data_IF_049531648671
#
_entry.id   IF_049531648671
#
_cell.length_a   1.000
_cell.length_b   1.000
_cell.length_c   1.000
_cell.angle_alpha   90.00
_cell.angle_beta   90.00
_cell.angle_gamma   90.00
#
_symmetry.space_group_name_H-M   'P 1'
#
loop_
_entity.id
_entity.type
_entity.pdbx_description
1 polymer ?
#
# COMPACT_ATOMS: atom_id res chain seq x y z
N UNK A 1 52.65 -7.18 -10.09
CA UNK A 1 51.98 -8.03 -8.73
C UNK A 1 51.44 -6.79 -7.84
N UNK A 2 51.53 -5.96 -7.62
CA UNK A 2 51.30 -5.01 -6.53
C UNK A 2 50.39 -4.00 -7.46
N UNK A 3 50.42 -3.91 -8.42
CA UNK A 3 49.47 -2.79 -9.40
C UNK A 3 48.09 -3.21 -9.30
N UNK A 4 48.10 -4.76 -9.33
CA UNK A 4 47.02 -5.31 -9.40
C UNK A 4 46.03 -5.31 -8.08
N UNK A 5 46.82 -5.51 -6.96
CA UNK A 5 46.04 -5.42 -5.71
C UNK A 5 45.26 -4.31 -5.19
N UNK A 6 46.29 -3.23 -5.56
CA UNK A 6 46.24 -1.66 -5.49
C UNK A 6 44.96 -1.61 -6.32
N UNK A 7 44.30 -1.79 -7.46
CA UNK A 7 43.02 -1.87 -8.35
C UNK A 7 42.03 -2.63 -7.74
N UNK A 8 41.89 -3.59 -7.29
CA UNK A 8 41.21 -4.28 -6.65
C UNK A 8 40.68 -3.86 -5.36
N UNK A 9 42.01 -3.41 -4.07
CA UNK A 9 41.15 -2.37 -3.43
C UNK A 9 40.71 -1.09 -3.73
N UNK A 10 40.75 -0.39 -4.91
CA UNK A 10 39.89 0.99 -5.22
C UNK A 10 38.35 0.27 -5.95
N UNK A 11 38.47 -0.70 -6.67
CA UNK A 11 37.14 -1.02 -6.85
C UNK A 11 36.30 -1.38 -5.36
N UNK A 12 36.86 -2.09 -4.92
CA UNK A 12 36.08 -2.61 -3.07
C UNK A 12 35.75 -0.83 -3.00
N UNK A 13 36.56 -0.02 -2.55
CA UNK A 13 36.61 1.06 -1.95
C UNK A 13 35.32 1.38 -2.90
N UNK A 14 35.26 1.63 -3.47
CA UNK A 14 34.38 2.59 -4.68
C UNK A 14 32.89 1.99 -4.40
N UNK A 15 33.39 0.72 -4.62
CA UNK A 15 32.00 -0.90 -4.24
C UNK A 15 31.34 -0.09 -2.40
N UNK A 16 31.97 -0.14 -1.87
CA UNK A 16 31.44 -0.02 -0.45
C UNK A 16 31.53 1.47 -0.52
N UNK A 17 31.39 2.78 -0.88
CA UNK A 17 31.12 3.96 -0.78
C UNK A 17 29.95 4.14 -1.65
N UNK A 18 29.70 3.48 -2.88
CA UNK A 18 27.97 3.64 -3.52
C UNK A 18 26.86 2.24 -2.30
N UNK A 19 27.61 1.48 -1.78
CA UNK A 19 26.47 1.30 -0.37
C UNK A 19 26.11 1.73 0.62
N UNK A 20 27.27 3.06 1.00
CA UNK A 20 27.03 3.43 1.98
C UNK A 20 26.59 4.67 1.67
N UNK A 21 26.31 5.13 0.58
CA UNK A 21 25.66 6.45 0.09
C UNK A 21 24.23 5.77 -0.27
N UNK A 22 23.96 4.91 -0.58
CA UNK A 22 22.32 3.91 -1.13
C UNK A 22 21.63 3.59 0.14
N UNK A 23 22.60 3.58 0.97
CA UNK A 23 21.81 2.42 2.71
C UNK A 23 21.82 3.59 3.29
N UNK A 24 22.69 4.89 3.37
CA UNK A 24 22.22 5.86 4.18
C UNK A 24 20.97 6.37 3.99
N UNK A 25 20.94 6.71 2.24
CA UNK A 25 19.86 7.19 1.66
C UNK A 25 18.46 6.67 1.70
N UNK A 26 18.94 5.68 1.55
CA UNK A 26 17.12 4.89 1.51
C UNK A 26 17.03 4.44 3.32
N UNK A 27 17.80 4.56 4.28
CA UNK A 27 18.02 4.36 5.56
C UNK A 27 16.87 5.79 6.13
N UNK A 28 17.86 6.97 5.65
CA UNK A 28 17.09 8.54 6.46
C UNK A 28 15.59 8.72 5.58
N UNK A 29 15.56 8.71 4.77
CA UNK A 29 14.29 8.55 3.95
C UNK A 29 13.24 7.89 4.38
N UNK A 30 13.58 6.20 5.33
CA UNK A 30 12.68 5.76 5.93
C UNK A 30 12.77 5.86 6.84
N UNK A 31 13.12 6.83 8.17
CA UNK A 31 13.08 7.57 9.22
C UNK A 31 12.17 8.45 9.20
N UNK A 32 12.65 9.63 8.42
CA UNK A 32 12.25 10.92 8.46
C UNK A 32 10.41 10.50 7.75
N UNK A 33 10.29 9.48 7.06
CA UNK A 33 8.91 9.38 6.63
C UNK A 33 8.38 7.69 7.21
N UNK A 34 8.79 7.64 8.20
CA UNK A 34 8.79 6.34 9.66
C UNK A 34 6.80 6.20 8.94
N UNK A 35 5.99 6.82 9.54
CA UNK A 35 4.39 6.64 9.11
C UNK A 35 3.98 6.33 8.01
N UNK A 36 4.53 6.85 6.72
CA UNK A 36 4.20 6.32 5.53
C UNK A 36 4.80 5.06 5.62
N UNK A 37 6.00 4.68 5.65
CA UNK A 37 6.74 3.17 5.57
C UNK A 37 6.10 2.35 6.20
N UNK A 38 5.74 2.50 7.70
CA UNK A 38 5.11 1.49 8.39
C UNK A 38 3.74 1.24 7.92
N UNK A 39 3.04 2.22 7.01
CA UNK A 39 1.72 2.38 6.35
C UNK A 39 1.79 1.12 4.79
N UNK A 40 2.61 1.43 4.54
CA UNK A 40 3.25 0.85 3.41
C UNK A 40 3.59 -0.53 3.62
N UNK A 41 4.40 -1.00 4.90
CA UNK A 41 4.95 -2.57 4.62
C UNK A 41 3.36 -3.06 5.17
N UNK A 42 2.55 -2.41 5.92
CA UNK A 42 1.05 -2.58 6.15
C UNK A 42 0.02 -3.35 4.79
N UNK A 43 0.42 -2.39 3.58
CA UNK A 43 -0.29 -2.98 2.69
C UNK A 43 -0.22 -4.09 2.08
N UNK A 44 1.12 -3.96 2.18
CA UNK A 44 2.37 -4.98 1.31
C UNK A 44 1.77 -6.66 1.94
N UNK A 45 1.07 -7.50 0.78
CA UNK A 45 0.52 -8.83 1.42
C UNK A 45 1.33 -9.71 2.35
N UNK A 46 2.94 -9.72 2.17
CA UNK A 46 3.86 -10.86 2.82
C UNK A 46 4.35 -9.84 3.89
N UNK A 47 4.58 -8.37 4.12
CA UNK A 47 4.88 -7.98 5.22
C UNK A 47 3.48 -7.30 6.15
N UNK A 48 2.40 -6.93 5.53
CA UNK A 48 1.53 -6.58 6.58
C UNK A 48 0.87 -7.03 8.20
N UNK A 49 2.10 -7.99 8.64
CA UNK A 49 1.68 -9.25 9.83
C UNK A 49 2.80 -8.88 10.69
N UNK A 50 3.72 -8.14 9.77
CA UNK A 50 5.28 -7.87 10.43
C UNK A 50 5.56 -6.48 10.31
N UNK A 51 4.71 -5.73 10.11
CA UNK A 51 4.71 -4.41 9.44
C UNK A 51 5.56 -3.07 10.41
N UNK A 52 5.08 -3.33 11.54
CA UNK A 52 6.10 -2.52 12.78
C UNK A 52 7.58 -3.30 13.06
N UNK A 53 7.36 -4.42 13.02
CA UNK A 53 8.68 -5.45 13.26
C UNK A 53 9.40 -4.73 12.12
N UNK A 54 9.53 -5.16 10.32
CA UNK A 54 10.09 -4.92 9.88
C UNK A 54 10.05 -3.39 9.34
N UNK A 55 9.36 -2.39 10.00
CA UNK A 55 9.31 -0.85 9.61
C UNK A 55 10.65 -0.46 10.84
N UNK A 56 11.44 -0.48 12.25
CA UNK A 56 12.24 -0.87 12.68
C UNK A 56 13.43 -1.41 11.75
N UNK A 57 13.39 -3.02 12.07
CA UNK A 57 14.57 -3.58 11.54
C UNK A 57 14.92 -3.24 10.30
N UNK A 58 14.68 -2.74 9.35
CA UNK A 58 15.02 -2.55 7.69
C UNK A 58 15.98 -0.82 7.84
N UNK A 59 15.40 -0.04 8.51
CA UNK A 59 16.24 0.99 8.21
C UNK A 59 17.62 0.74 9.64
N UNK A 60 16.96 -0.07 10.37
CA UNK A 60 18.48 -0.25 11.81
C UNK A 60 19.15 -1.60 10.87
N UNK A 61 19.20 -2.30 9.97
CA UNK A 61 19.97 -3.08 9.37
C UNK A 61 20.47 -2.27 8.24
N UNK A 62 20.52 -1.31 7.81
CA UNK A 62 20.46 -0.20 6.85
C UNK A 62 21.95 0.15 7.32
N UNK A 63 21.73 1.36 8.71
CA UNK A 63 22.35 1.62 9.37
C UNK A 63 23.59 1.20 9.99
N UNK A 64 23.14 -0.11 10.58
CA UNK A 64 24.48 -1.12 10.87
C UNK A 64 25.66 -1.58 9.58
N UNK A 65 24.63 -1.30 8.76
CA UNK A 65 25.47 -1.92 7.48
C UNK A 65 26.93 -0.98 7.31
N UNK A 66 26.00 -0.07 6.79
CA UNK A 66 26.75 1.62 6.64
C UNK A 66 27.96 1.65 7.59
N UNK A 67 27.66 1.47 9.02
CA UNK A 67 28.45 1.89 9.91
C UNK A 67 29.99 0.51 9.60
N UNK A 68 29.39 -0.90 9.36
CA UNK A 68 30.17 -1.91 9.63
C UNK A 68 31.10 -1.39 7.54
N UNK A 69 30.70 -0.97 6.87
CA UNK A 69 31.82 -0.83 5.78
C UNK A 69 32.47 0.38 5.95
N UNK A 70 32.37 1.55 6.75
CA UNK A 70 33.03 2.36 7.52
C UNK A 70 34.57 1.61 7.85
N UNK A 71 34.13 0.82 9.05
CA UNK A 71 35.10 0.12 9.07
C UNK A 71 36.20 -1.02 8.57
N UNK A 72 37.18 -0.75 8.37
CA UNK A 72 38.01 -1.76 7.25
C UNK A 72 37.84 -2.86 8.00
N UNK A 73 38.08 -3.25 9.39
CA UNK A 73 37.97 -4.50 9.43
C UNK A 73 36.99 -5.23 9.34
N UNK A 74 36.14 -4.78 9.38
CA UNK A 74 34.41 -5.41 9.06
C UNK A 74 33.71 -5.10 7.58
N UNK A 75 34.52 -4.78 6.80
CA UNK A 75 34.16 -4.88 5.44
C UNK A 75 33.86 -5.89 4.35
N UNK A 76 34.16 -7.07 4.63
CA UNK A 76 33.88 -8.41 4.14
C UNK A 76 32.11 -9.00 4.81
N UNK A 77 32.36 -8.67 6.35
CA UNK A 77 31.38 -9.10 6.54
C UNK A 77 30.28 -8.42 6.36
N UNK A 78 30.33 -6.78 6.16
CA UNK A 78 29.31 -5.70 5.82
C UNK A 78 28.85 -6.07 4.08
N UNK A 79 29.96 -6.32 3.28
CA UNK A 79 29.67 -6.50 1.91
C UNK A 79 28.66 -7.40 1.66
N UNK A 80 28.68 -8.78 2.79
CA UNK A 80 28.26 -10.03 2.52
C UNK A 80 26.78 -9.29 3.54
N UNK A 81 26.54 -8.97 4.30
CA UNK A 81 25.59 -8.17 4.72
C UNK A 81 24.31 -7.67 3.32
N UNK A 82 25.04 -6.67 2.81
CA UNK A 82 24.37 -6.02 1.88
C UNK A 82 24.11 -6.99 0.15
N UNK A 83 25.07 -7.94 0.35
CA UNK A 83 24.63 -8.52 -0.69
C UNK A 83 22.92 -9.90 -0.13
N UNK A 84 23.55 -9.95 1.17
CA UNK A 84 21.91 -10.80 1.71
C UNK A 84 21.00 -9.94 1.77
N UNK A 85 20.66 -8.81 2.51
CA UNK A 85 19.38 -7.16 2.16
C UNK A 85 19.27 -7.06 0.82
N UNK A 86 20.14 -7.07 0.40
CA UNK A 86 19.99 -6.43 -1.54
C UNK A 86 19.07 -7.52 -2.13
N UNK A 87 19.27 -9.02 -1.54
CA UNK A 87 18.90 -10.27 -2.47
C UNK A 87 17.75 -10.69 -1.44
N UNK A 88 17.35 -10.31 -0.61
CA UNK A 88 15.97 -10.60 0.26
C UNK A 88 15.18 -9.23 -0.27
N UNK A 89 15.81 -8.30 -0.78
CA UNK A 89 14.40 -7.21 -1.25
C UNK A 89 14.36 -7.67 -2.73
N UNK A 90 15.08 -7.86 -3.29
CA UNK A 90 15.12 -8.28 -4.87
C UNK A 90 14.36 -9.90 -5.14
N UNK A 91 14.42 -10.58 -4.03
CA UNK A 91 13.41 -11.95 -4.12
C UNK A 91 11.87 -11.11 -3.62
N UNK A 92 11.66 -10.55 -2.82
CA UNK A 92 10.24 -9.62 -2.15
C UNK A 92 9.77 -8.51 -3.18
N UNK A 93 10.69 -7.82 -3.80
CA UNK A 93 10.20 -7.03 -5.24
C UNK A 93 9.33 -8.05 -6.46
N UNK A 94 10.60 -9.48 -6.36
CA UNK A 94 9.89 -10.38 -7.80
C UNK A 94 8.71 -11.41 -6.59
N UNK A 95 8.18 -11.77 -5.81
CA UNK A 95 7.23 -12.19 -5.27
C UNK A 95 6.32 -11.60 -5.33
N UNK A 96 6.10 -10.09 -4.97
CA UNK A 96 4.85 -8.72 -5.10
C UNK A 96 5.15 -8.84 -6.67
N UNK A 97 5.58 -8.92 -7.68
CA UNK A 97 5.16 -8.45 -8.95
C UNK A 97 4.78 -9.47 -9.99
N UNK A 98 4.79 -10.81 -9.36
CA UNK A 98 4.33 -12.16 -10.17
C UNK A 98 3.51 -12.62 -9.61
N UNK A 99 3.34 -12.53 -7.89
CA UNK A 99 2.12 -13.39 -7.07
C UNK A 99 1.26 -12.28 -6.36
N UNK A 100 1.63 -11.24 -6.10
CA UNK A 100 0.64 -10.43 -5.59
C UNK A 100 -0.61 -9.68 -6.86
N UNK A 101 -1.97 -9.55 -6.21
CA UNK A 101 -3.09 -9.15 -6.56
C UNK A 101 -2.82 -7.81 -6.57
N UNK A 102 -1.88 -7.10 -6.23
CA UNK A 102 -1.95 -5.97 -5.62
C UNK A 102 -0.40 -5.24 -5.51
N UNK A 103 0.39 -4.37 -6.27
CA UNK A 103 1.83 -3.99 -5.55
C UNK A 103 1.32 -2.14 -4.87
N UNK A 104 2.02 -2.38 -3.80
CA UNK A 104 1.98 -0.82 -2.90
C UNK A 104 2.36 0.08 -3.36
N UNK A 105 2.02 0.97 -3.05
CA UNK A 105 2.68 2.83 -3.35
C UNK A 105 4.31 2.51 -2.88
N UNK A 106 5.09 3.11 -3.30
CA UNK A 106 6.83 3.45 -3.30
C UNK A 106 6.88 4.73 -1.72
N UNK A 107 6.94 4.45 -1.21
CA UNK A 107 7.71 5.74 -0.31
C UNK A 107 9.23 5.47 -0.05
N UNK A 108 9.50 6.27 -0.63
CA UNK A 108 11.39 5.86 -0.66
C UNK A 108 11.99 7.48 -1.16
N UNK A 109 11.74 8.37 -1.40
CA UNK A 109 12.01 9.70 -2.26
C UNK A 109 12.60 9.63 -3.38
N UNK A 110 13.74 9.60 -4.09
CA UNK A 110 14.03 9.50 -5.22
C UNK A 110 13.91 7.82 -5.70
N UNK A 111 13.74 7.15 -4.94
CA UNK A 111 13.34 5.52 -5.30
C UNK A 111 11.99 5.36 -4.92
N UNK A 112 10.80 6.58 -5.30
CA UNK A 112 9.48 5.99 -5.29
C UNK A 112 9.30 6.53 -6.50
N UNK A 113 9.80 7.02 -7.52
CA UNK A 113 9.91 7.81 -8.26
C UNK A 113 10.23 6.90 -9.93
N UNK A 114 10.56 5.63 -9.19
CA UNK A 114 11.27 4.76 -10.05
C UNK A 114 10.31 3.72 -9.94
N UNK A 115 9.79 2.70 -11.33
CA UNK A 115 8.66 1.93 -11.43
C UNK A 115 9.37 0.22 -10.96
N UNK A 116 8.60 -0.02 -10.54
CA UNK A 116 9.02 -1.66 -9.74
C UNK A 116 9.84 -2.54 -10.55
N UNK A 117 9.83 -2.49 -11.73
CA UNK A 117 10.22 -3.10 -12.54
C UNK A 117 11.56 -2.49 -12.68
N UNK A 118 12.16 -1.37 -12.68
CA UNK A 118 13.13 -0.46 -12.16
C UNK A 118 13.87 -0.89 -10.89
N UNK A 119 13.14 -0.65 -9.88
CA UNK A 119 13.69 -1.15 -8.83
C UNK A 119 14.48 -2.21 -8.68
N UNK A 120 13.89 -3.49 -9.67
CA UNK A 120 13.81 -4.81 -9.47
C UNK A 120 15.45 -4.99 -10.45
N UNK A 121 15.42 -4.36 -11.40
CA UNK A 121 17.17 -3.99 -12.14
C UNK A 121 18.16 -3.32 -11.09
N UNK A 122 17.44 -2.26 -10.49
CA UNK A 122 18.48 -1.69 -9.88
C UNK A 122 18.99 -2.22 -8.60
N UNK A 123 18.11 -3.56 -7.76
CA UNK A 123 18.47 -4.05 -6.91
C UNK A 123 19.43 -5.26 -7.47
N UNK A 124 19.06 -5.71 -8.37
CA UNK A 124 19.99 -6.88 -9.53
C UNK A 124 21.30 -6.41 -9.44
N UNK A 125 21.22 -4.55 -10.18
CA UNK A 125 22.60 -4.75 -10.29
C UNK A 125 23.49 -4.47 -8.82
N UNK A 126 22.89 -4.02 -7.80
CA UNK A 126 23.44 -4.00 -6.50
C UNK A 126 23.94 -5.12 -6.15
N UNK A 127 22.76 -6.49 -6.53
CA UNK A 127 23.67 -7.78 -5.93
C UNK A 127 24.70 -8.08 -6.52
N UNK A 128 24.99 -7.77 -7.87
CA UNK A 128 25.92 -8.12 -8.91
C UNK A 128 27.32 -7.16 -8.25
N UNK A 129 26.72 -6.19 -7.90
CA UNK A 129 27.68 -5.08 -6.98
C UNK A 129 28.75 -5.71 -6.20
N UNK A 130 27.75 -6.38 -5.06
CA UNK A 130 28.10 -6.72 -3.94
C UNK A 130 29.12 -8.40 -4.18
N UNK A 131 28.99 -8.66 -4.84
CA UNK A 131 28.88 -10.21 -5.37
C UNK A 131 30.45 -9.81 -6.00
N UNK A 132 30.85 -8.75 -6.78
CA UNK A 132 32.03 -8.25 -7.52
C UNK A 132 33.04 -7.71 -6.04
N UNK A 133 32.58 -7.47 -4.89
CA UNK A 133 33.08 -6.53 -3.80
C UNK A 133 33.53 -7.58 -3.08
N UNK A 134 32.78 -8.98 -2.43
CA UNK A 134 33.45 -9.61 -1.74
C UNK A 134 34.24 -10.61 -2.81
N UNK A 135 34.25 -10.86 -3.99
CA UNK A 135 35.71 -11.36 -4.56
C UNK A 135 36.61 -11.01 -4.39
N UNK A 136 36.74 -9.65 -4.91
CA UNK A 136 37.52 -8.87 -4.93
C UNK A 136 38.64 -8.73 -3.57
N UNK A 137 37.48 -8.02 -2.07
CA UNK A 137 37.95 -7.89 -1.07
C UNK A 137 39.10 -9.09 -0.61
N UNK A 138 40.54 -8.65 -0.47
CA UNK A 138 41.59 -9.26 0.32
C UNK A 138 41.53 -9.66 1.75
N UNK A 139 41.50 -11.15 2.03
CA UNK A 139 40.78 -11.36 3.10
C UNK A 139 42.19 -12.28 3.49
N UNK A 140 42.96 -11.69 4.66
CA UNK A 140 43.49 -12.65 4.97
C UNK A 140 42.91 -14.53 5.45
N UNK A 141 42.44 -15.05 6.10
CA UNK A 141 42.25 -16.54 6.16
C UNK A 141 41.20 -17.00 5.74
N UNK A 142 40.40 -15.71 4.13
CA UNK A 142 39.61 -17.17 3.93
C UNK A 142 39.44 -17.17 2.30
N UNK A 143 39.59 -18.57 1.80
CA UNK A 143 40.23 -19.30 0.74
C UNK A 143 38.79 -18.78 -0.29
N UNK A 144 38.79 -18.87 -1.37
CA UNK A 144 38.24 -18.72 -2.47
C UNK A 144 36.49 -18.90 -2.01
N UNK A 145 37.24 -20.61 -1.96
CA UNK A 145 36.00 -22.09 -1.93
C UNK A 145 35.25 -21.48 -0.31
N UNK A 146 36.11 -21.02 0.71
CA UNK A 146 35.02 -20.85 1.87
C UNK A 146 34.03 -19.25 1.39
N UNK A 147 34.88 -18.45 0.76
CA UNK A 147 33.81 -17.31 0.62
C UNK A 147 32.54 -17.42 -0.19
N UNK A 148 32.42 -18.59 -1.60
CA UNK A 148 31.89 -18.85 -2.01
C UNK A 148 30.73 -20.03 -1.00
N UNK A 149 31.26 -20.43 -0.06
CA UNK A 149 30.21 -21.19 0.87
C UNK A 149 29.46 -20.33 1.58
N UNK A 150 29.91 -19.16 1.86
CA UNK A 150 29.31 -18.07 3.04
C UNK A 150 28.34 -17.47 1.97
N UNK A 151 28.70 -17.39 0.80
CA UNK A 151 27.87 -16.59 -0.28
C UNK A 151 26.31 -17.45 -0.65
N UNK A 152 26.67 -18.37 -0.79
CA UNK A 152 25.69 -19.60 -1.40
C UNK A 152 24.81 -19.78 -0.18
N UNK A 153 25.36 -19.98 0.95
CA UNK A 153 24.73 -20.53 2.50
C UNK A 153 23.63 -18.74 3.06
N UNK A 154 24.71 -17.85 2.61
CA UNK A 154 23.72 -16.86 2.99
C UNK A 154 22.67 -16.62 1.97
N UNK A 155 22.59 -16.66 1.04
CA UNK A 155 21.84 -16.37 -0.26
C UNK A 155 20.81 -17.49 0.33
N UNK A 156 20.75 -18.74 -0.18
CA UNK A 156 20.06 -19.55 0.86
C UNK A 156 19.23 -19.65 1.65
N UNK A 157 19.55 -18.99 3.02
CA UNK A 157 19.25 -18.72 3.77
C UNK A 157 18.43 -17.17 3.51
N UNK A 158 18.54 -16.63 2.82
CA UNK A 158 17.82 -15.15 2.43
C UNK A 158 16.91 -15.37 1.97
N UNK A 159 16.79 -16.27 1.20
CA UNK A 159 15.45 -16.22 0.37
C UNK A 159 14.23 -17.11 0.99
N UNK A 160 14.86 -18.04 1.68
CA UNK A 160 13.95 -19.06 2.56
C UNK A 160 13.57 -18.23 3.50
N UNK A 161 14.05 -17.02 3.99
CA UNK A 161 13.27 -16.13 5.06
C UNK A 161 12.41 -15.38 4.02
N UNK A 162 12.20 -15.15 3.12
CA UNK A 162 11.66 -14.48 2.75
C UNK A 162 10.83 -15.45 2.30
N UNK A 163 11.03 -16.44 1.40
CA UNK A 163 9.63 -17.26 1.31
C UNK A 163 9.02 -17.80 2.64
N UNK A 164 9.43 -18.09 3.60
CA UNK A 164 8.59 -18.57 4.40
C UNK A 164 8.30 -17.15 5.22
N UNK A 165 8.71 -16.18 5.38
CA UNK A 165 7.38 -14.72 5.60
C UNK A 165 6.08 -14.69 4.76
N UNK A 166 6.70 -15.10 3.35
CA UNK A 166 5.23 -14.80 2.18
C UNK A 166 4.28 -16.05 3.21
N UNK A 167 4.73 -17.17 3.04
CA UNK A 167 3.57 -18.40 3.41
C UNK A 167 3.32 -18.44 4.68
N UNK A 168 3.80 -17.56 5.65
CA UNK A 168 3.37 -17.28 6.84
C UNK A 168 1.83 -16.18 6.98
N UNK A 169 2.88 -15.40 6.15
CA UNK A 169 1.96 -13.86 6.26
C UNK A 169 0.28 -14.08 5.09
N UNK A 170 0.59 -15.37 4.66
CA UNK A 170 -0.71 -15.50 3.38
C UNK A 170 -1.34 -16.52 4.32
N UNK A 171 -0.91 -17.45 5.12
CA UNK A 171 -2.13 -18.26 6.13
C UNK A 171 -2.46 -17.30 6.69
N UNK A 172 -1.38 -16.30 7.73
CA UNK A 172 -1.83 -15.50 8.73
C UNK A 172 -3.57 -14.62 8.16
N UNK A 173 -3.39 -14.33 7.08
CA UNK A 173 -4.33 -13.35 6.07
C UNK A 173 -5.69 -14.38 5.76
N UNK A 174 -5.18 -15.94 5.60
CA UNK A 174 -6.44 -16.67 5.15
C UNK A 174 -7.07 -16.85 6.03
N UNK A 175 -6.75 -17.31 7.28
CA UNK A 175 -7.27 -17.97 8.35
C UNK A 175 -7.35 -16.91 9.62
N UNK A 176 -6.63 -15.84 10.14
CA UNK A 176 -7.16 -15.01 11.18
C UNK A 176 -7.87 -13.58 10.38
N UNK A 177 -9.01 -13.80 10.79
CA UNK A 177 -9.68 -12.47 10.30
C UNK A 177 -9.31 -10.92 11.59
N UNK A 178 -8.04 -10.60 10.99
CA UNK A 178 -7.23 -9.16 11.39
C UNK A 178 -8.71 -8.40 10.04
N UNK A 179 -9.06 -7.81 10.35
CA UNK A 179 -9.66 -6.45 9.39
C UNK A 179 -9.37 -5.68 8.96
N UNK A 180 -8.27 -5.95 8.13
CA UNK A 180 -7.16 -5.37 7.48
C UNK A 180 -7.97 -5.68 5.86
N UNK A 181 -8.86 -4.52 5.22
CA UNK A 181 -9.26 -4.49 4.15
C UNK A 181 -8.47 -4.68 3.47
N UNK A 182 -8.41 -5.28 2.07
CA UNK A 182 -7.70 -5.20 1.05
C UNK A 182 -8.62 -4.35 0.31
N UNK A 183 -8.11 -3.13 0.53
CA UNK A 183 -9.12 -1.64 -0.73
C UNK A 183 -8.51 -2.88 -2.37
N UNK A 184 -9.89 -2.87 -2.90
CA UNK A 184 -9.58 -2.85 -4.22
C UNK A 184 -8.76 -2.03 -5.19
N UNK A 185 -7.76 -2.34 -5.60
CA UNK A 185 -7.10 -1.02 -6.37
C UNK A 185 -7.66 -0.76 -7.80
N UNK A 186 -8.31 -1.35 -8.57
CA UNK A 186 -9.39 -0.09 -9.47
C UNK A 186 -9.45 0.94 -8.94
N UNK A 187 -8.53 2.31 -8.92
CA UNK A 187 -9.51 3.49 -8.42
C UNK A 187 -10.54 4.23 -8.78
N UNK A 188 -11.79 4.31 -8.08
CA UNK A 188 -13.03 4.49 -8.69
C UNK A 188 -12.90 6.13 -9.51
N UNK A 189 -12.58 5.59 -11.08
CA UNK A 189 -12.74 6.91 -12.07
C UNK A 189 -13.46 7.56 -12.31
N UNK A 190 -13.51 8.97 -11.59
CA UNK A 190 -14.42 9.84 -11.40
C UNK A 190 -14.97 9.83 -13.29
N UNK A 191 -16.45 9.41 -13.14
CA UNK A 191 -17.23 9.45 -14.96
C UNK A 191 -17.59 10.54 -15.07
N UNK A 192 -18.66 10.83 -13.68
CA UNK A 192 -18.86 12.26 -14.21
C UNK A 192 -19.41 12.92 -12.76
N UNK A 193 -19.51 14.20 -12.93
CA UNK A 193 -20.00 14.90 -11.96
C UNK A 193 -21.32 16.17 -12.18
N UNK A 194 -22.17 16.05 -10.86
CA UNK A 194 -23.67 16.90 -10.68
C UNK A 194 -23.11 17.99 -9.62
N UNK A 195 -23.15 18.88 -10.07
CA UNK A 195 -23.03 20.25 -9.06
C UNK A 195 -24.48 20.42 -7.96
N UNK A 196 -24.75 20.20 -7.33
CA UNK A 196 -26.59 20.23 -6.59
C UNK A 196 -26.83 21.66 -6.17
N UNK A 197 -25.70 22.42 -6.21
CA UNK A 197 -25.76 24.30 -5.55
C UNK A 197 -25.91 24.30 -4.54
N UNK A 198 -27.04 23.28 -3.56
CA UNK A 198 -27.07 23.23 -2.48
C UNK A 198 -25.98 22.15 -1.37
N UNK A 199 -26.08 22.95 -0.34
CA UNK A 199 -25.94 21.82 0.91
C UNK A 199 -26.96 20.43 1.36
N UNK A 200 -27.89 21.27 1.33
CA UNK A 200 -29.03 20.52 1.86
C UNK A 200 -29.38 19.36 1.55
N UNK A 201 -29.03 18.90 0.37
CA UNK A 201 -29.12 17.54 -0.27
C UNK A 201 -28.65 16.59 0.55
N UNK A 202 -29.04 15.45 0.45
CA UNK A 202 -28.21 13.81 0.91
C UNK A 202 -28.75 12.83 -0.23
N UNK A 203 -27.99 11.52 -0.39
CA UNK A 203 -28.21 11.00 -1.05
C UNK A 203 -29.50 9.74 -0.17
N UNK A 204 -30.42 9.98 -0.48
CA UNK A 204 -31.50 8.95 -0.29
C UNK A 204 -31.56 7.37 -0.68
N UNK A 205 -30.99 7.43 -2.20
CA UNK A 205 -31.28 5.89 -2.83
C UNK A 205 -30.81 6.14 -4.49
N UNK A 206 -30.64 4.81 -4.70
CA UNK A 206 -30.68 4.46 -5.99
C UNK A 206 -30.98 3.19 -6.46
N UNK A 207 -32.01 3.46 -7.51
CA UNK A 207 -32.68 2.06 -7.91
C UNK A 207 -33.09 2.73 -9.59
N UNK A 208 -33.33 1.68 -10.75
CA UNK A 208 -33.78 1.47 -12.04
C UNK A 208 -33.15 2.85 -12.73
N UNK A 209 -32.03 3.43 -12.72
CA UNK A 209 -30.94 4.04 -13.34
C UNK A 209 -31.54 5.12 -13.01
N UNK A 210 -31.96 5.61 -12.05
CA UNK A 210 -32.41 7.01 -11.07
C UNK A 210 -31.12 6.99 -9.95
N UNK A 211 -31.35 8.19 -9.46
CA UNK A 211 -30.58 8.29 -7.79
C UNK A 211 -31.55 9.57 -7.36
N UNK A 212 -32.12 9.21 -5.97
CA UNK A 212 -32.72 9.93 -5.60
C UNK A 212 -32.35 10.70 -4.36
N UNK A 213 -32.33 11.82 -4.56
CA UNK A 213 -31.95 12.89 -3.61
C UNK A 213 -32.91 13.40 -2.42
N UNK A 214 -32.86 13.39 -1.22
CA UNK A 214 -33.63 13.99 -0.47
C UNK A 214 -33.05 15.46 -0.05
N UNK A 215 -33.81 16.18 0.88
CA UNK A 215 -33.51 17.57 1.54
C UNK A 215 -33.74 17.82 3.04
N UNK A 216 -32.55 18.01 3.73
CA UNK A 216 -32.73 18.11 4.73
C UNK A 216 -33.74 19.31 5.46
N UNK A 217 -33.84 20.53 4.91
CA UNK A 217 -34.64 21.69 5.03
C UNK A 217 -35.77 22.04 4.38
N UNK A 218 -36.22 21.18 3.18
CA UNK A 218 -37.49 20.55 2.64
C UNK A 218 -37.55 18.85 2.48
N UNK A 219 -38.01 18.82 3.84
CA UNK A 219 -37.82 17.67 4.16
C UNK A 219 -38.81 16.39 3.40
N UNK A 220 -40.14 16.99 2.78
CA UNK A 220 -40.71 15.98 1.45
C UNK A 220 -40.79 16.54 0.62
N UNK A 221 -39.06 17.21 -0.15
CA UNK A 221 -39.19 17.45 -1.19
C UNK A 221 -37.53 16.20 -1.91
N UNK A 222 -38.33 15.56 -2.95
CA UNK A 222 -37.22 14.68 -3.04
C UNK A 222 -37.08 14.96 -4.86
N UNK A 223 -35.70 15.27 -4.89
CA UNK A 223 -35.30 15.29 -6.55
C UNK A 223 -34.26 13.60 -7.10
N UNK A 224 -34.99 13.69 -7.91
CA UNK A 224 -34.79 12.68 -9.30
C UNK A 224 -33.57 13.05 -9.97
N UNK A 225 -32.64 12.40 -10.58
CA UNK A 225 -31.63 12.42 -11.14
C UNK A 225 -31.44 11.15 -11.68
N UNK A 226 -31.13 11.06 -13.40
CA UNK A 226 -30.56 10.41 -13.98
C UNK A 226 -29.55 9.75 -13.60
N UNK A 227 -29.07 8.47 -13.40
CA UNK A 227 -27.86 7.85 -13.69
C UNK A 227 -26.49 8.71 -14.27
N UNK A 228 -27.17 8.64 -15.90
CA UNK A 228 -26.78 9.63 -16.46
C UNK A 228 -26.52 11.30 -16.28
N UNK A 229 -26.84 11.85 -15.29
CA UNK A 229 -26.74 13.12 -14.75
C UNK A 229 -27.31 13.96 -15.68
N UNK A 230 -27.93 14.09 -16.58
CA UNK A 230 -28.51 14.39 -17.57
C UNK A 230 -29.91 15.81 -17.27
N UNK A 231 -30.71 14.42 -16.73
CA UNK A 231 -32.26 15.10 -15.81
C UNK A 231 -31.96 14.99 -14.35
N UNK A 232 -32.84 16.16 -14.46
CA UNK A 232 -33.10 16.42 -12.60
C UNK A 232 -35.10 17.10 -12.55
N UNK A 233 -35.30 16.26 -12.05
CA UNK A 233 -36.64 16.27 -11.57
C UNK A 233 -37.21 16.23 -9.85
N UNK A 234 -38.05 16.87 -9.78
CA UNK A 234 -38.35 17.36 -8.00
C UNK A 234 -39.71 16.96 -7.70
N UNK A 235 -40.24 16.39 -7.12
CA UNK A 235 -41.08 15.79 -6.79
C UNK A 235 -41.87 16.19 -4.85
N UNK A 236 -42.54 17.28 -5.05
CA UNK A 236 -43.25 17.05 -3.37
C UNK A 236 -43.94 15.80 -2.82
N UNK A 237 -43.30 15.71 -1.64
CA UNK A 237 -44.63 14.66 -1.32
C UNK A 237 -45.42 14.74 0.06
N UNK A 238 -47.07 14.43 -0.39
CA UNK A 238 -47.68 14.57 0.43
C UNK A 238 -47.67 13.76 1.76
N UNK A 239 -48.18 13.24 2.75
CA UNK A 239 -48.18 12.48 4.03
C UNK A 239 -50.04 12.47 4.55
N UNK A 240 -50.57 11.45 4.39
CA UNK A 240 -51.66 11.61 5.11
C UNK A 240 -52.19 11.85 5.99
N UNK A 241 -51.28 11.47 7.10
CA UNK A 241 -51.21 12.07 8.81
C UNK A 241 -50.19 12.93 9.01
N UNK A 242 -50.17 13.81 9.15
CA UNK A 242 -49.78 15.04 9.70
C UNK A 242 -49.78 15.17 11.23
N UNK A 243 -50.65 14.71 11.68
CA UNK A 243 -50.71 15.40 13.47
C UNK A 243 -49.79 14.37 14.37
N UNK A 244 -48.77 13.79 13.53
CA UNK A 244 -47.49 13.45 14.23
C UNK A 244 -46.38 14.48 14.79
N UNK A 245 -45.27 14.04 16.00
CA UNK A 245 -45.04 15.16 16.08
C UNK A 245 -43.34 14.93 15.63
N UNK A 246 -43.33 14.67 14.25
CA UNK A 246 -42.05 14.45 13.65
C UNK A 246 -41.02 15.89 13.67
N UNK A 247 -39.57 15.81 13.93
CA UNK A 247 -38.71 16.58 13.75
C UNK A 247 -37.93 16.93 12.74
N UNK A 248 -37.73 15.88 12.24
CA UNK A 248 -36.62 15.67 10.90
C UNK A 248 -37.05 14.03 9.63
N UNK A 249 -38.06 14.30 9.47
CA UNK A 249 -38.29 13.65 8.11
C UNK A 249 -37.08 13.06 7.29
N UNK A 250 -36.67 12.21 7.05
CA UNK A 250 -35.80 11.44 6.24
C UNK A 250 -36.27 10.29 5.25
N UNK A 251 -35.94 10.40 3.87
CA UNK A 251 -36.61 9.83 2.91
C UNK A 251 -35.47 8.90 3.05
N UNK A 252 -35.89 7.76 2.38
CA UNK A 252 -34.52 6.28 1.99
C UNK A 252 -35.42 5.50 1.00
N UNK A 253 -34.78 5.61 -0.06
CA UNK A 253 -35.00 4.27 -1.45
C UNK A 253 -34.45 3.65 -1.02
N UNK A 254 -35.46 1.99 -1.26
CA UNK A 254 -35.00 1.11 -1.72
C UNK A 254 -36.31 -0.18 -2.68
N UNK A 255 -35.55 0.21 -3.90
CA UNK A 255 -36.62 0.10 -5.07
C UNK A 255 -37.67 -1.32 -4.70
N UNK A 256 -38.82 -1.42 -5.01
CA UNK A 256 -39.54 -0.77 -5.70
C UNK A 256 -40.40 0.71 -5.12
N UNK A 257 -40.02 0.84 -3.62
CA UNK A 257 -40.74 1.21 -2.49
C UNK A 257 -39.88 2.88 -1.88
N UNK A 258 -39.98 3.80 -1.47
CA UNK A 258 -39.48 4.58 -0.72
C UNK A 258 -40.21 4.76 0.37
N UNK A 259 -39.35 4.75 1.63
CA UNK A 259 -39.63 5.28 2.81
C UNK A 259 -39.52 6.74 3.77
N UNK A 260 -40.64 7.04 4.70
CA UNK A 260 -40.43 8.17 4.96
C UNK A 260 -40.54 7.95 6.62
N UNK A 261 -39.04 7.99 7.52
CA UNK A 261 -39.52 8.29 9.06
C UNK A 261 -38.71 9.38 9.50
N UNK A 262 -38.83 9.77 10.69
CA UNK A 262 -37.97 10.64 11.75
C UNK A 262 -37.09 10.08 12.93
N UNK A 263 -37.63 8.51 12.89
CA UNK A 263 -36.14 7.65 13.82
C UNK A 263 -36.51 7.89 15.45
N UNK A 264 -37.72 9.31 15.38
CA UNK A 264 -37.75 9.58 17.40
C UNK A 264 -39.41 9.00 16.72
N UNK A 265 -40.48 8.88 16.21
CA UNK A 265 -41.89 8.93 16.08
C UNK A 265 -41.85 7.46 15.41
N UNK A 266 -42.16 5.81 16.24
CA UNK A 266 -42.57 4.82 15.95
C UNK A 266 -43.60 4.13 14.70
N UNK A 267 -43.16 5.24 12.97
CA UNK A 267 -44.36 5.17 12.90
C UNK A 267 -43.06 4.95 11.33
N UNK A 268 -43.19 4.74 10.56
CA UNK A 268 -42.32 4.70 8.70
C UNK A 268 -43.69 4.88 7.80
N UNK A 269 -43.88 5.76 6.36
CA UNK A 269 -44.20 5.56 5.57
C UNK A 269 -44.41 4.89 4.55
N UNK A 270 -44.60 3.94 3.81
CA UNK A 270 -43.87 3.34 2.91
C UNK A 270 -45.10 3.44 1.42
N UNK A 271 -44.24 4.17 0.80
CA UNK A 271 -44.78 4.41 -0.98
C UNK A 271 -44.07 3.45 -2.25
N UNK A 272 -45.01 2.87 -2.79
CA UNK A 272 -44.14 2.61 -4.13
C UNK A 272 -44.06 3.60 -4.98
N UNK A 273 -42.90 3.51 -5.80
CA UNK A 273 -42.17 4.62 -6.55
C UNK A 273 -42.96 4.91 -7.45
N UNK A 274 -43.78 4.16 -8.26
CA UNK A 274 -44.01 3.93 -9.40
C UNK A 274 -46.00 4.43 -9.65
N UNK A 275 -46.39 4.57 -8.24
CA UNK A 275 -47.73 5.02 -7.96
C UNK A 275 -47.80 6.23 -6.86
N UNK A 276 -46.88 6.87 -6.84
CA UNK A 276 -47.00 8.42 -5.78
C UNK A 276 -47.25 9.44 -6.90
N UNK A 277 -48.39 9.47 -6.91
CA UNK A 277 -49.18 10.79 -7.29
C UNK A 277 -48.41 11.96 -7.15
N UNK A 278 -47.20 12.59 -7.78
CA UNK A 278 -46.29 13.63 -7.33
C UNK A 278 -46.93 14.78 -7.94
N UNK A 279 -48.01 15.75 -7.16
CA UNK A 279 -48.66 16.88 -7.34
C UNK A 279 -48.00 17.51 -7.55
#
# INVERSE_FOLDING_TARGET
MKTSEKIKSVIVNFISWLFILLFTYAATNKVLDFQNFKQQLGQSPLLSSFAEQVAWAVPSAEFLIVILLVLPKFRYAALVSSFVLMLMFTVYIYIILNHSVFVPCSCGGILEKMDWHEHLIFNIGFVFLALIGIGLQPTQYITTKKKLIVVSSSAVTGIIIVIALFLISENIHSYHNKFVRRLSSAPATKIKDYNLKLRSYYFAGADDGHVYLGNTTSQLLMTVVDTALNKTTTHNITLDKIDLPFRSLTIRVSGPYFYIYDGMVPCYYKVKLYRASFV
#
